data_IF_553480678603
#
_entry.id   IF_553480678603
#
_cell.length_a   1.000
_cell.length_b   1.000
_cell.length_c   1.000
_cell.angle_alpha   90.00
_cell.angle_beta   90.00
_cell.angle_gamma   90.00
#
_symmetry.space_group_name_H-M   'P 1'
#
loop_
_entity.id
_entity.type
_entity.pdbx_description
1 polymer ?
#
# COMPACT_ATOMS: atom_id res chain seq x y z
N UNK A 1 -17.38 0.93 -10.46
CA UNK A 1 -16.52 1.40 -10.19
C UNK A 1 -15.14 0.06 -10.97
N UNK A 2 -14.50 0.00 -11.74
CA UNK A 2 -13.31 -1.09 -12.33
C UNK A 2 -12.17 -0.47 -11.87
N UNK A 3 -11.30 -1.45 -10.77
CA UNK A 3 -10.42 -0.39 -9.56
C UNK A 3 -9.12 -1.45 -10.41
N UNK A 4 -8.31 -1.02 -11.44
CA UNK A 4 -7.04 -1.95 -11.79
C UNK A 4 -5.88 -1.66 -10.64
N UNK A 5 -5.37 -3.13 -10.02
CA UNK A 5 -4.71 -2.78 -9.11
C UNK A 5 -3.02 -3.47 -9.41
N UNK A 6 -2.11 -2.71 -8.54
CA UNK A 6 -1.06 -2.90 -8.78
C UNK A 6 0.05 -2.32 -7.76
N UNK A 7 1.02 -3.27 -7.29
CA UNK A 7 2.11 -2.99 -6.12
C UNK A 7 3.68 -3.47 -6.65
N UNK A 8 4.46 -3.26 -5.93
CA UNK A 8 6.17 -3.60 -5.91
C UNK A 8 6.84 -3.88 -7.29
N UNK A 9 6.70 -2.96 -8.14
CA UNK A 9 6.85 -3.03 -9.10
C UNK A 9 8.54 -2.94 -9.56
N UNK A 10 9.02 -2.61 -8.48
CA UNK A 10 10.16 -2.21 -8.51
C UNK A 10 11.22 -1.86 -9.95
N UNK A 11 10.50 -0.87 -10.65
CA UNK A 11 11.00 -0.35 -11.99
C UNK A 11 12.72 0.16 -11.78
N UNK A 12 13.07 0.62 -10.55
CA UNK A 12 14.75 0.43 -10.08
C UNK A 12 15.38 -0.17 -10.58
N UNK A 13 14.82 -1.89 -10.61
CA UNK A 13 15.83 -2.47 -11.09
C UNK A 13 15.72 -3.03 -12.49
N UNK A 14 14.88 -2.28 -13.10
CA UNK A 14 14.88 -2.84 -14.55
C UNK A 14 16.08 -2.00 -15.39
N UNK A 15 16.81 -3.09 -16.36
CA UNK A 15 17.79 -2.86 -17.36
C UNK A 15 17.01 -1.43 -18.32
N UNK A 16 17.84 0.07 -18.69
CA UNK A 16 17.86 0.77 -19.55
C UNK A 16 17.34 0.00 -20.80
N UNK A 17 16.53 -0.04 -21.38
CA UNK A 17 15.72 -0.51 -22.74
C UNK A 17 14.72 -1.04 -22.16
N UNK A 18 14.58 -2.53 -21.07
CA UNK A 18 13.44 -2.93 -20.15
C UNK A 18 11.98 -2.19 -19.83
N UNK A 19 12.49 -0.97 -20.20
CA UNK A 19 10.96 -0.40 -19.27
C UNK A 19 9.93 -0.54 -20.62
N UNK A 20 9.03 -1.46 -19.90
CA UNK A 20 7.91 -1.77 -19.99
C UNK A 20 6.74 -0.68 -19.60
N UNK A 21 6.48 0.17 -20.81
CA UNK A 21 5.13 1.09 -20.55
C UNK A 21 3.96 -0.52 -20.52
N UNK A 22 4.43 -1.77 -20.94
CA UNK A 22 3.93 -2.80 -20.76
C UNK A 22 3.75 -3.37 -19.67
N UNK A 23 4.17 -3.00 -18.79
CA UNK A 23 4.09 -3.74 -17.56
C UNK A 23 2.21 -3.86 -16.69
N UNK A 24 1.95 -2.85 -17.24
CA UNK A 24 0.18 -3.06 -17.17
C UNK A 24 -0.53 -2.84 -18.70
N UNK A 25 -1.47 -3.65 -18.63
CA UNK A 25 -2.28 -3.83 -19.85
C UNK A 25 -3.22 -2.73 -19.31
N UNK A 26 -3.74 -2.22 -20.72
CA UNK A 26 -4.60 -1.39 -20.73
C UNK A 26 -6.42 -2.00 -20.46
N UNK A 27 -6.82 -2.20 -19.46
CA UNK A 27 -8.67 -2.70 -19.46
C UNK A 27 -9.60 -1.77 -19.19
N UNK A 28 -9.08 -0.12 -19.68
CA UNK A 28 -10.30 0.42 -19.41
C UNK A 28 -10.93 0.93 -17.87
N UNK A 29 -10.13 0.62 -16.86
CA UNK A 29 -10.34 1.00 -15.43
C UNK A 29 -10.64 2.52 -15.42
N UNK A 30 -11.75 2.62 -14.59
CA UNK A 30 -11.74 3.93 -13.87
C UNK A 30 -10.67 4.78 -12.95
N UNK A 31 -10.14 3.79 -12.58
CA UNK A 31 -9.10 4.10 -11.51
C UNK A 31 -7.91 2.75 -11.60
N UNK A 32 -6.98 3.37 -11.31
CA UNK A 32 -5.53 2.49 -11.53
C UNK A 32 -4.79 3.01 -9.90
N UNK A 33 -5.07 2.05 -8.90
CA UNK A 33 -4.40 2.23 -7.98
C UNK A 33 -2.96 1.62 -7.45
N UNK A 34 -1.77 2.07 -7.65
CA UNK A 34 -0.47 2.17 -7.23
C UNK A 34 -0.45 1.98 -5.75
N UNK A 35 0.09 0.57 -5.09
CA UNK A 35 -0.11 0.60 -3.87
C UNK A 35 1.27 0.34 -3.16
N UNK A 36 2.06 1.12 -3.47
CA UNK A 36 4.06 1.60 -3.05
C UNK A 36 4.89 0.97 -4.32
N UNK A 37 6.15 0.77 -4.00
CA UNK A 37 7.03 0.52 -4.35
C UNK A 37 7.05 0.23 -5.81
N UNK A 38 6.70 1.14 -6.42
CA UNK A 38 6.83 1.65 -8.10
C UNK A 38 8.29 1.50 -8.33
N UNK A 39 8.65 2.66 -7.97
CA UNK A 39 10.08 3.36 -7.72
C UNK A 39 10.73 3.49 -7.30
N UNK A 40 12.10 4.25 -6.62
CA UNK A 40 12.29 5.11 -6.02
C UNK A 40 11.90 6.92 -5.94
N UNK A 41 12.04 7.25 -5.05
CA UNK A 41 11.90 8.90 -5.13
C UNK A 41 10.61 9.13 -5.86
N UNK A 42 11.06 10.01 -6.81
CA UNK A 42 10.04 10.53 -7.62
C UNK A 42 9.66 10.43 -8.89
N UNK A 43 10.40 9.18 -9.25
CA UNK A 43 10.32 8.20 -10.29
C UNK A 43 9.10 7.34 -10.27
N UNK A 44 8.73 6.72 -9.73
CA UNK A 44 7.40 5.78 -9.64
C UNK A 44 6.16 7.14 -10.11
N UNK A 45 6.22 8.32 -9.47
CA UNK A 45 5.24 9.07 -9.80
C UNK A 45 5.13 9.85 -11.12
N UNK A 46 6.34 10.06 -11.35
CA UNK A 46 6.79 10.58 -13.28
C UNK A 46 6.40 9.87 -13.66
N UNK A 47 6.70 8.28 -13.82
CA UNK A 47 6.54 7.34 -14.72
C UNK A 47 4.77 6.84 -14.80
N UNK A 48 4.15 7.01 -13.54
CA UNK A 48 2.79 6.56 -13.26
C UNK A 48 1.90 7.88 -14.11
N UNK A 49 2.51 9.00 -14.05
CA UNK A 49 2.00 10.18 -14.87
C UNK A 49 1.91 10.10 -16.34
N UNK A 50 3.01 9.26 -16.71
CA UNK A 50 3.09 8.79 -18.29
C UNK A 50 1.67 7.93 -18.91
N UNK A 51 1.58 7.21 -17.73
CA UNK A 51 0.42 5.99 -18.14
C UNK A 51 -0.88 6.70 -18.40
N UNK A 52 -1.37 6.15 -19.61
CA UNK A 52 -3.21 6.49 -20.01
C UNK A 52 -3.70 5.56 -19.86
N UNK A 53 -3.90 4.52 -19.19
CA UNK A 53 -4.95 3.12 -19.43
C UNK A 53 -5.79 3.55 -18.20
N UNK A 54 -6.02 4.54 -17.28
CA UNK A 54 -7.13 4.54 -16.55
C UNK A 54 -7.36 5.89 -16.67
N UNK A 55 -8.67 6.94 -15.90
CA UNK A 55 -9.67 7.90 -15.90
C UNK A 55 -8.91 8.69 -14.70
N UNK A 56 -8.16 7.98 -13.37
CA UNK A 56 -7.69 8.28 -12.59
C UNK A 56 -6.52 7.73 -12.12
N UNK A 57 -5.91 8.19 -11.34
CA UNK A 57 -4.32 7.19 -10.97
C UNK A 57 -4.40 7.43 -9.19
N UNK A 58 -4.26 6.73 -8.79
CA UNK A 58 -4.08 6.53 -6.81
C UNK A 58 -2.79 5.92 -6.66
N UNK A 59 -1.93 7.05 -6.10
CA UNK A 59 -0.19 6.51 -5.77
C UNK A 59 -0.29 6.66 -3.93
N UNK A 60 0.04 5.25 -3.59
CA UNK A 60 0.53 5.29 -2.29
C UNK A 60 2.02 4.97 -2.45
N UNK A 61 2.68 6.12 -1.38
CA UNK A 61 4.19 5.53 -1.52
C UNK A 61 4.41 4.15 -0.73
N UNK A 62 5.39 3.19 -1.09
CA UNK A 62 5.57 2.46 -0.23
C UNK A 62 7.29 2.74 0.51
N UNK A 63 7.82 2.03 1.00
CA UNK A 63 9.17 1.87 1.58
C UNK A 63 10.74 2.18 0.71
N UNK A 64 10.11 1.29 -0.53
CA UNK A 64 11.52 1.88 -1.79
C UNK A 64 11.15 3.36 -2.57
N UNK A 65 9.95 4.31 -2.17
CA UNK A 65 10.74 5.24 -2.13
C UNK A 65 10.94 5.71 -1.83
N UNK A 66 11.52 5.71 -0.25
CA UNK A 66 12.27 6.20 0.61
C UNK A 66 13.60 6.12 0.65
N UNK A 67 13.66 4.89 -0.01
CA UNK A 67 15.58 4.14 -0.22
C UNK A 67 16.48 5.47 -0.78
N UNK A 68 17.21 5.71 -0.23
CA UNK A 68 18.30 6.54 -0.07
C UNK A 68 17.73 8.22 -0.23
N UNK A 69 16.75 8.28 0.51
CA UNK A 69 16.30 9.88 0.30
C UNK A 69 16.08 9.40 2.17
N UNK A 70 15.25 11.06 2.09
CA UNK A 70 14.81 11.49 3.62
C UNK A 70 13.04 11.34 4.02
N UNK A 71 12.08 10.53 4.91
CA UNK A 71 11.01 10.59 4.54
C UNK A 71 10.39 11.98 4.58
N UNK A 72 10.44 13.17 5.81
CA UNK A 72 10.09 14.39 5.92
C UNK A 72 10.49 15.07 4.49
N UNK A 73 11.44 15.35 4.14
CA UNK A 73 11.65 15.93 2.79
C UNK A 73 10.94 15.33 1.38
N UNK A 74 11.20 14.08 1.64
CA UNK A 74 10.81 13.61 0.44
C UNK A 74 8.91 12.96 0.35
N UNK A 75 8.57 13.50 1.60
CA UNK A 75 6.88 13.43 1.41
C UNK A 75 6.68 15.12 1.13
N UNK A 76 7.62 15.47 1.07
CA UNK A 76 7.26 17.29 0.71
C UNK A 76 7.20 17.11 -0.65
N UNK A 77 8.10 16.73 -0.72
CA UNK A 77 8.43 16.48 -2.77
C UNK A 77 7.37 16.17 -3.49
N UNK A 78 7.63 14.68 -2.64
CA UNK A 78 6.21 13.84 -3.65
C UNK A 78 5.08 14.01 -3.63
N UNK A 79 4.21 15.53 -2.91
CA UNK A 79 3.28 16.45 -2.40
C UNK A 79 2.93 17.31 -3.59
N UNK A 80 4.48 17.88 -3.74
CA UNK A 80 4.49 19.01 -4.54
C UNK A 80 4.51 18.48 -6.09
N UNK A 81 5.71 17.85 -6.18
CA UNK A 81 4.79 16.96 -7.94
C UNK A 81 3.70 16.32 -8.02
N UNK A 82 3.06 15.78 -7.16
CA UNK A 82 1.70 15.23 -7.73
C UNK A 82 0.52 16.23 -7.65
N UNK A 83 1.09 17.71 -7.12
CA UNK A 83 0.03 18.83 -7.58
C UNK A 83 0.37 19.38 -8.72
N UNK A 84 1.26 19.08 -9.80
CA UNK A 84 2.12 20.01 -10.91
C UNK A 84 1.82 18.92 -11.87
N UNK A 85 1.81 17.34 -11.47
CA UNK A 85 1.55 16.36 -12.53
C UNK A 85 0.09 16.27 -12.96
N UNK A 86 -1.15 16.96 -11.97
CA UNK A 86 -2.33 17.16 -11.45
C UNK A 86 -2.66 17.66 -13.28
N UNK A 87 -2.36 17.47 -14.03
CA UNK A 87 -2.70 17.76 -15.86
C UNK A 87 -3.99 17.31 -15.96
N UNK A 88 -4.89 18.63 -16.93
CA UNK A 88 -6.42 18.06 -17.41
C UNK A 88 -6.53 16.88 -17.65
N UNK A 89 -5.89 15.75 -18.44
CA UNK A 89 -6.08 14.27 -18.80
C UNK A 89 -5.89 13.52 -17.97
N UNK A 90 -5.87 13.31 -17.16
CA UNK A 90 -5.32 12.13 -16.10
C UNK A 90 -5.01 12.54 -14.46
N UNK A 91 -6.25 12.65 -13.76
CA UNK A 91 -5.69 13.31 -12.26
C UNK A 91 -4.75 11.99 -11.54
N UNK A 92 -3.57 12.82 -11.14
CA UNK A 92 -3.09 11.98 -10.11
C UNK A 92 -3.44 12.07 -8.37
N UNK A 93 -4.04 11.29 -7.71
CA UNK A 93 -4.12 11.34 -6.41
C UNK A 93 -2.67 10.66 -5.73
N UNK A 94 -1.79 11.17 -4.81
CA UNK A 94 -1.21 11.27 -3.73
C UNK A 94 -1.41 10.74 -2.84
N UNK A 95 -1.92 9.69 -2.16
CA UNK A 95 -2.44 9.43 -0.64
C UNK A 95 -0.95 9.02 0.37
N UNK A 96 -0.87 9.87 1.14
CA UNK A 96 -0.42 9.09 2.52
C UNK A 96 -0.67 10.24 3.35
N UNK A 97 -1.75 9.19 4.14
CA UNK A 97 -2.53 9.57 5.20
C UNK A 97 -3.31 10.88 4.45
N UNK A 98 -4.26 10.57 3.33
CA UNK A 98 -4.85 11.46 2.53
C UNK A 98 -5.73 10.39 1.92
N UNK A 99 -7.23 11.20 1.91
CA UNK A 99 -8.45 10.37 1.06
C UNK A 99 -8.62 11.41 -0.37
N UNK A 100 -9.47 10.80 -1.18
CA UNK A 100 -10.14 11.00 -2.50
C UNK A 100 -11.10 10.52 -2.48
N UNK A 101 -12.34 11.07 -2.61
CA UNK A 101 -13.48 10.63 -3.47
C UNK A 101 -13.75 10.89 -4.81
N UNK A 102 -13.56 9.80 -5.72
CA UNK A 102 -14.04 9.61 -7.01
C UNK A 102 -15.20 8.72 -7.05
N UNK A 103 -15.89 9.37 -7.93
CA UNK A 103 -17.71 8.03 -8.42
C UNK A 103 -18.45 7.72 -7.27
N UNK A 104 -17.87 8.99 -6.33
CA UNK A 104 -18.86 8.18 -4.88
C UNK A 104 -18.53 7.18 -4.51
N UNK A 105 -17.52 6.83 -4.53
CA UNK A 105 -16.88 6.19 -3.81
C UNK A 105 -15.49 6.87 -3.28
N UNK A 106 -14.57 6.53 -1.92
CA UNK A 106 -14.24 7.26 -0.96
C UNK A 106 -13.10 6.17 -1.07
N UNK A 107 -11.77 6.75 -0.97
CA UNK A 107 -10.15 6.13 -1.18
C UNK A 107 -9.62 6.86 0.43
N UNK A 108 -8.73 6.04 1.19
CA UNK A 108 -8.46 6.27 1.95
C UNK A 108 -6.85 5.32 1.57
N UNK A 109 -5.77 6.36 1.59
CA UNK A 109 -3.69 6.04 1.33
C UNK A 109 -3.48 6.34 2.50
N UNK A 110 -2.52 5.59 2.78
CA UNK A 110 -1.17 5.57 3.70
C UNK A 110 0.04 4.80 3.38
N UNK A 111 0.84 4.78 3.50
CA UNK A 111 2.40 3.70 3.53
C UNK A 111 1.64 2.76 4.96
N UNK A 112 1.33 2.57 5.52
CA UNK A 112 0.82 1.98 6.95
C UNK A 112 1.92 1.90 7.99
N UNK A 113 3.19 1.44 7.25
CA UNK A 113 4.59 0.95 7.70
C UNK A 113 3.90 -0.36 8.42
N UNK A 114 4.65 -0.56 10.22
CA UNK A 114 4.44 -1.58 10.61
C UNK A 114 4.49 -1.23 12.06
N UNK A 115 3.70 -2.07 13.53
CA UNK A 115 4.05 -2.51 14.93
C UNK A 115 4.89 -3.29 15.13
N UNK A 116 5.56 -4.27 14.14
CA UNK A 116 5.76 -5.12 14.89
C UNK A 116 5.20 -6.23 15.78
N UNK A 117 4.22 -6.49 16.04
CA UNK A 117 3.73 -6.94 17.31
C UNK A 117 2.18 -7.95 16.32
N UNK A 118 2.55 -8.26 15.48
CA UNK A 118 1.54 -9.40 14.42
C UNK A 118 2.01 -10.81 14.58
N UNK A 119 3.24 -11.19 15.89
CA UNK A 119 3.47 -12.33 16.42
C UNK A 119 3.39 -12.42 17.57
N UNK A 120 3.22 -11.27 18.16
CA UNK A 120 2.86 -10.87 19.68
C UNK A 120 3.54 -9.39 19.93
N UNK A 121 2.89 -8.91 21.58
CA UNK A 121 4.05 -8.04 22.09
C UNK A 121 4.49 -8.53 22.88
N UNK A 122 5.37 -7.54 23.70
CA UNK A 122 6.50 -8.05 24.43
C UNK A 122 8.05 -9.00 23.81
N UNK A 123 8.13 -9.95 24.08
CA UNK A 123 9.84 -10.56 23.98
C UNK A 123 9.69 -10.34 22.09
N UNK A 124 8.48 -11.14 21.63
CA UNK A 124 8.51 -11.52 20.05
C UNK A 124 8.65 -10.32 19.13
N UNK A 125 8.17 -9.38 19.67
CA UNK A 125 8.30 -7.65 19.34
C UNK A 125 9.74 -7.23 19.27
N UNK A 126 10.18 -7.27 20.63
CA UNK A 126 11.65 -6.92 20.84
C UNK A 126 12.49 -7.70 20.29
N UNK A 127 12.39 -9.32 19.70
CA UNK A 127 12.87 -9.84 18.85
C UNK A 127 12.82 -9.47 17.30
N UNK A 128 11.82 -9.37 16.68
CA UNK A 128 11.35 -9.06 15.72
C UNK A 128 12.12 -7.57 15.39
N UNK A 129 12.00 -6.36 16.67
CA UNK A 129 12.77 -5.09 16.11
C UNK A 129 14.41 -5.36 15.98
N UNK A 130 15.06 -6.05 16.52
CA UNK A 130 16.18 -6.60 16.69
C UNK A 130 17.01 -7.07 15.40
N UNK A 131 16.12 -7.82 15.26
CA UNK A 131 16.02 -9.02 13.93
C UNK A 131 16.10 -7.88 12.44
N UNK A 132 14.75 -7.12 12.55
CA UNK A 132 14.67 -5.80 11.60
C UNK A 132 15.88 -5.29 11.49
N UNK A 133 16.02 -4.60 12.37
CA UNK A 133 17.13 -3.49 12.74
C UNK A 133 18.44 -4.20 11.75
N UNK A 134 18.67 -5.56 12.30
CA UNK A 134 20.12 -6.14 11.50
C UNK A 134 20.26 -6.37 9.89
N UNK A 135 18.56 -6.78 9.63
CA UNK A 135 18.79 -7.62 8.33
C UNK A 135 17.99 -6.70 6.87
N UNK A 136 16.95 -5.79 7.65
CA UNK A 136 16.10 -4.80 6.69
C UNK A 136 16.56 -3.24 6.03
N UNK A 137 16.74 -3.69 4.73
CA UNK A 137 17.36 -2.56 4.14
C UNK A 137 17.14 -0.77 4.55
N UNK A 138 15.99 -1.31 5.14
CA UNK A 138 14.73 0.18 5.63
C UNK A 138 15.73 1.05 6.34
N UNK A 139 16.37 0.11 7.69
CA UNK A 139 16.93 0.97 8.51
C UNK A 139 18.55 1.28 8.39
N UNK A 140 18.84 1.19 6.70
CA UNK A 140 20.41 1.44 6.23
C UNK A 140 20.09 2.40 5.43
N UNK A 141 19.52 2.42 4.65
CA UNK A 141 19.03 3.36 3.65
C UNK A 141 18.06 4.29 3.85
N UNK A 142 17.16 4.33 4.36
CA UNK A 142 16.47 5.22 4.82
C UNK A 142 16.26 6.39 6.00
N UNK A 143 16.42 7.89 5.20
CA UNK A 143 16.99 8.97 6.30
C UNK A 143 15.96 9.36 7.14
N UNK A 144 15.90 10.10 8.28
CA UNK A 144 14.91 10.60 9.03
C UNK A 144 15.48 11.40 9.81
N UNK A 145 14.48 12.85 9.60
CA UNK A 145 14.67 13.68 10.01
C UNK A 145 15.79 15.12 9.60
N UNK A 146 16.65 15.46 10.17
CA UNK A 146 17.62 16.30 10.40
C UNK A 146 19.38 15.76 9.88
N UNK A 147 19.42 14.87 10.80
CA UNK A 147 20.58 13.98 11.21
C UNK A 147 20.27 12.46 11.50
N UNK A 148 19.35 11.98 11.05
CA UNK A 148 18.71 10.17 11.55
C UNK A 148 18.76 9.47 10.62
N UNK A 149 18.38 8.26 11.14
CA UNK A 149 18.28 6.97 9.83
C UNK A 149 16.61 6.55 10.64
N UNK A 150 16.15 6.13 9.48
CA UNK A 150 14.66 5.03 10.08
C UNK A 150 15.42 4.22 11.03
N UNK A 151 14.52 3.75 11.73
CA UNK A 151 14.48 2.37 12.97
C UNK A 151 12.92 1.97 12.92
N UNK A 152 13.88 0.79 13.65
CA UNK A 152 11.81 -0.01 13.98
C UNK A 152 11.13 0.44 14.58
N UNK A 153 11.60 1.67 15.66
CA UNK A 153 10.84 2.31 16.54
C UNK A 153 10.14 3.51 16.09
N UNK A 154 10.73 3.99 15.06
CA UNK A 154 10.67 5.21 14.02
C UNK A 154 9.32 4.55 13.16
N UNK A 155 9.69 3.70 12.84
CA UNK A 155 8.58 2.54 11.86
C UNK A 155 7.00 2.35 12.68
N UNK A 156 7.16 1.89 13.77
CA UNK A 156 6.06 2.11 14.82
C UNK A 156 5.84 3.24 15.13
N UNK A 157 6.12 4.21 15.09
CA UNK A 157 5.81 5.86 15.70
C UNK A 157 5.04 5.86 14.28
N UNK A 158 5.77 6.00 12.86
CA UNK A 158 4.91 6.51 11.68
C UNK A 158 3.96 5.49 11.33
N UNK A 159 3.85 4.19 12.04
CA UNK A 159 2.57 3.17 12.03
C UNK A 159 1.40 3.69 12.65
N UNK A 160 1.86 4.45 14.12
CA UNK A 160 0.62 5.08 14.75
C UNK A 160 0.16 5.98 14.16
N UNK A 161 0.78 6.76 13.49
CA UNK A 161 0.55 7.99 13.13
C UNK A 161 -0.87 8.00 11.82
N UNK A 162 -0.28 6.54 10.89
CA UNK A 162 -1.06 6.02 9.98
C UNK A 162 -2.51 5.91 10.38
N UNK A 163 -2.05 4.56 11.58
CA UNK A 163 -3.68 4.30 12.07
C UNK A 163 -4.55 4.61 12.98
N UNK A 164 -4.19 5.75 13.54
CA UNK A 164 -5.00 6.94 14.01
C UNK A 164 -5.33 7.56 13.44
N UNK A 165 -4.55 8.40 12.05
CA UNK A 165 -5.46 9.13 11.64
C UNK A 165 -6.24 8.23 10.33
N UNK A 166 -6.13 7.01 10.05
CA UNK A 166 -7.10 6.02 8.97
C UNK A 166 -8.22 5.57 10.29
N UNK A 167 -8.20 5.54 11.28
CA UNK A 167 -9.36 5.36 12.25
C UNK A 167 -10.16 6.84 12.71
N UNK A 168 -9.62 7.72 12.45
CA UNK A 168 -10.32 8.71 12.74
C UNK A 168 -10.59 9.38 11.40
N UNK A 169 -10.36 9.08 10.09
CA UNK A 169 -11.53 9.07 8.99
C UNK A 169 -12.07 8.32 8.73
N UNK A 170 -11.83 6.69 8.80
CA UNK A 170 -12.77 5.66 8.71
C UNK A 170 -14.14 6.50 9.78
N UNK A 171 -14.27 6.88 11.10
CA UNK A 171 -15.13 6.91 11.78
C UNK A 171 -15.92 8.31 11.33
N UNK A 172 -15.83 8.76 10.25
CA UNK A 172 -17.20 9.80 9.41
C UNK A 172 -17.34 9.07 8.81
N UNK A 173 -19.22 8.91 9.03
CA UNK A 173 -19.95 8.08 8.00
C UNK A 173 -19.77 8.77 6.43
N UNK A 174 -19.58 7.82 5.89
CA UNK A 174 -19.81 8.23 4.48
C UNK A 174 -20.54 6.78 3.32
N UNK A 175 -21.59 7.89 3.13
CA UNK A 175 -22.68 7.62 1.88
C UNK A 175 -22.10 6.76 0.61
N UNK A 176 -21.35 5.84 0.44
CA UNK A 176 -21.01 4.86 -0.81
C UNK A 176 -19.67 4.22 -0.39
N UNK A 177 -19.12 3.10 -0.91
CA UNK A 177 -18.26 2.45 -0.88
C UNK A 177 -16.60 3.16 -0.14
N UNK A 178 -16.39 2.41 0.51
CA UNK A 178 -14.98 2.78 1.40
C UNK A 178 -13.86 2.04 0.98
N UNK A 179 -12.75 2.07 0.30
CA UNK A 179 -11.62 1.30 -0.11
C UNK A 179 -10.43 1.66 0.77
N UNK A 180 -9.78 1.00 1.06
CA UNK A 180 -8.46 1.53 2.07
C UNK A 180 -7.31 1.08 1.35
N UNK A 181 -5.88 1.81 0.97
CA UNK A 181 -4.76 1.21 0.37
C UNK A 181 -4.00 1.65 1.33
N UNK A 182 -3.14 0.44 1.01
CA UNK A 182 -1.82 0.91 2.04
C UNK A 182 -0.93 -0.05 1.40
N UNK A 183 0.60 0.23 2.04
CA UNK A 183 2.05 -0.02 1.35
C UNK A 183 1.46 -1.89 2.10
N UNK A 184 2.47 -2.03 3.37
CA UNK A 184 2.57 -2.54 4.41
C UNK A 184 1.25 -3.36 4.43
N UNK A 185 1.56 -5.11 4.54
CA UNK A 185 -0.11 -5.95 4.88
C UNK A 185 -0.50 -5.42 6.15
N UNK A 186 -1.82 -5.58 5.89
CA UNK A 186 -2.93 -4.51 7.28
C UNK A 186 -3.55 -6.22 7.86
N UNK A 187 -3.06 -7.47 7.64
CA UNK A 187 -3.98 -8.92 8.21
C UNK A 187 -3.30 -10.01 8.09
N UNK A 188 -3.18 -10.88 9.05
CA UNK A 188 -2.25 -12.06 9.25
C UNK A 188 -2.65 -13.39 7.82
N UNK A 189 -3.60 -13.18 7.08
CA UNK A 189 -4.02 -14.08 5.94
C UNK A 189 -3.30 -13.78 4.83
N UNK A 190 -2.40 -12.63 4.78
CA UNK A 190 -1.96 -11.51 3.71
C UNK A 190 -0.29 -12.67 3.48
N UNK A 191 -0.31 -12.76 4.82
CA UNK A 191 0.94 -13.64 5.26
C UNK A 191 1.07 -15.28 4.27
N UNK A 192 2.21 -15.29 3.63
CA UNK A 192 2.08 -16.66 3.07
C UNK A 192 3.07 -17.44 4.03
N UNK A 193 2.57 -19.12 3.63
CA UNK A 193 2.83 -19.98 5.03
C UNK A 193 4.28 -19.85 5.26
N UNK A 194 4.65 -19.93 4.33
CA UNK A 194 6.39 -20.10 4.46
C UNK A 194 6.77 -18.57 5.68
N UNK A 195 6.30 -18.08 5.81
CA UNK A 195 6.94 -16.53 6.44
C UNK A 195 5.99 -16.99 7.75
N UNK A 196 4.62 -17.88 7.92
CA UNK A 196 4.23 -17.46 9.14
C UNK A 196 5.17 -17.90 10.68
N UNK A 197 5.03 -17.28 11.73
CA UNK A 197 6.09 -17.08 12.89
C UNK A 197 7.39 -16.94 12.27
N UNK A 198 7.87 -16.32 10.88
CA UNK A 198 9.79 -16.06 11.20
C UNK A 198 9.64 -14.50 11.83
N UNK A 199 10.77 -14.58 12.20
CA UNK A 199 11.11 -13.12 13.28
C UNK A 199 11.00 -11.79 12.30
N UNK A 200 10.84 -11.77 10.55
CA UNK A 200 10.96 -10.65 10.08
C UNK A 200 9.78 -10.55 9.40
N UNK A 201 8.60 -11.57 9.94
CA UNK A 201 7.42 -10.79 9.55
C UNK A 201 6.83 -9.96 9.91
N UNK A 202 6.70 -9.42 11.45
CA UNK A 202 6.18 -8.78 11.72
C UNK A 202 6.63 -7.44 11.31
N UNK A 203 7.81 -7.17 10.64
CA UNK A 203 8.44 -6.01 9.88
C UNK A 203 7.70 -5.64 8.18
N UNK A 204 6.35 -6.92 8.10
CA UNK A 204 6.38 -6.55 7.10
C UNK A 204 4.38 -6.43 7.06
N UNK A 205 3.81 -7.08 8.17
CA UNK A 205 2.47 -6.78 8.18
C UNK A 205 2.27 -6.88 9.67
N UNK A 206 0.88 -6.06 9.74
CA UNK A 206 0.44 -5.47 11.48
C UNK A 206 -0.87 -6.43 11.38
N UNK A 207 -1.65 -6.78 12.19
CA UNK A 207 -2.55 -7.29 12.37
C UNK A 207 -3.76 -6.09 12.41
N UNK A 208 -4.71 -5.65 11.51
CA UNK A 208 -5.43 -4.50 11.42
C UNK A 208 -6.93 -5.20 12.02
N UNK A 209 -7.54 -6.74 12.16
CA UNK A 209 -8.38 -6.87 11.56
C UNK A 209 -10.05 -6.20 12.64
N UNK A 210 -9.37 -5.91 13.53
CA UNK A 210 -10.27 -4.64 14.14
C UNK A 210 -10.20 -3.32 13.86
N UNK A 211 -9.78 -3.17 12.94
CA UNK A 211 -9.93 -1.89 12.49
C UNK A 211 -11.19 -2.06 10.87
N UNK A 212 -10.84 -3.36 10.58
CA UNK A 212 -11.99 -3.88 9.62
C UNK A 212 -12.99 -4.62 10.24
N UNK A 213 -13.16 -5.13 11.25
CA UNK A 213 -14.59 -5.14 12.19
C UNK A 213 -15.26 -3.78 12.93
N UNK A 214 -14.18 -3.03 12.77
CA UNK A 214 -15.23 -1.91 13.45
C UNK A 214 -15.31 -1.25 12.41
N UNK A 215 -15.11 -0.89 11.47
CA UNK A 215 -15.20 0.00 9.89
C UNK A 215 -16.26 -0.27 9.09
N UNK A 216 -15.88 -1.44 8.77
CA UNK A 216 -16.29 -2.42 7.38
C UNK A 216 -16.17 -1.90 6.03
N UNK A 217 -15.00 -1.27 5.95
CA UNK A 217 -14.39 -0.90 4.64
C UNK A 217 -14.69 -1.70 3.19
N UNK A 218 -15.32 -1.52 2.48
CA UNK A 218 -15.92 -2.79 1.47
C UNK A 218 -14.62 -3.34 0.64
N UNK A 219 -13.42 -2.60 0.56
CA UNK A 219 -12.05 -3.40 0.04
C UNK A 219 -10.76 -3.07 0.85
N UNK A 220 -10.02 -3.55 0.85
CA UNK A 220 -8.70 -3.37 1.84
C UNK A 220 -7.41 -3.98 0.64
N UNK A 221 -6.39 -2.77 -0.40
CA UNK A 221 -5.60 -3.21 -1.26
C UNK A 221 -4.38 -3.19 -0.34
N UNK A 222 -3.40 -3.86 -0.71
CA UNK A 222 -2.18 -3.30 -0.05
C UNK A 222 -0.83 -3.93 -1.20
N UNK A 223 0.53 -4.32 -0.86
CA UNK A 223 1.61 -4.55 -1.27
C UNK A 223 2.54 -5.23 -0.34
N UNK A 224 3.80 -4.83 -0.69
CA UNK A 224 4.71 -5.17 0.22
C UNK A 224 5.40 -6.91 0.25
N UNK A 225 4.07 -8.01 0.62
CA UNK A 225 4.44 -8.80 0.84
C UNK A 225 5.48 -10.02 -0.37
N UNK A 226 5.04 -9.06 -1.60
CA UNK A 226 5.39 -10.12 -2.89
C UNK A 226 4.84 -11.22 -3.30
N UNK A 227 3.69 -11.58 -2.01
CA UNK A 227 2.49 -12.72 -2.92
C UNK A 227 1.41 -12.19 -2.95
N UNK A 228 0.94 -12.79 -3.79
CA UNK A 228 -0.77 -12.35 -4.76
C UNK A 228 -1.80 -12.87 -3.67
N UNK A 229 -2.61 -12.02 -2.84
CA UNK A 229 -3.82 -12.64 -2.40
C UNK A 229 -5.41 -12.01 -2.56
N UNK A 230 -6.02 -12.83 -2.71
CA UNK A 230 -7.43 -12.10 -3.27
C UNK A 230 -8.38 -12.97 -1.76
N UNK A 231 -9.07 -12.51 -0.98
CA UNK A 231 -9.91 -13.43 0.09
C UNK A 231 -10.63 -12.11 0.64
N UNK A 232 -11.65 -12.59 1.31
CA UNK A 232 -13.16 -11.84 2.15
C UNK A 232 -12.66 -12.07 3.74
N UNK A 233 -12.54 -10.77 4.59
CA UNK A 233 -12.28 -10.44 6.44
C UNK A 233 -13.98 -10.87 6.65
N UNK A 234 -14.44 -12.16 6.52
CA UNK A 234 -16.00 -11.76 7.45
C UNK A 234 -15.93 -10.60 8.42
N UNK A 235 -17.46 -10.00 7.97
CA UNK A 235 -17.61 -8.96 9.34
C UNK A 235 -18.06 -10.09 10.99
N UNK A 236 -17.82 -9.91 11.85
CA UNK A 236 -18.94 -11.01 12.81
C UNK A 236 -20.29 -10.50 13.24
N UNK A 237 -20.62 -9.49 12.91
CA UNK A 237 -22.54 -9.24 12.07
C UNK A 237 -22.87 -9.88 11.43
N UNK A 238 -22.18 -10.28 10.55
CA UNK A 238 -22.28 -11.03 9.30
C UNK A 238 -23.27 -10.33 8.52
N UNK A 239 -23.12 -9.34 8.50
CA UNK A 239 -24.00 -8.62 7.26
C UNK A 239 -23.08 -7.96 5.86
N UNK A 240 -21.60 -8.92 5.94
CA UNK A 240 -20.49 -8.99 4.67
C UNK A 240 -19.30 -9.36 5.22
N UNK A 241 -18.05 -8.43 4.48
CA UNK A 241 -16.44 -8.71 5.00
C UNK A 241 -16.35 -7.76 3.52
N UNK A 242 -14.72 -7.55 4.08
CA UNK A 242 -13.89 -6.72 3.61
C UNK A 242 -13.11 -7.39 2.70
N UNK A 243 -12.71 -7.53 1.31
CA UNK A 243 -12.26 -7.77 -0.06
C UNK A 243 -10.75 -7.06 0.21
N UNK A 244 -9.85 -8.02 0.86
CA UNK A 244 -8.35 -7.98 0.51
C UNK A 244 -7.67 -8.33 -0.30
N UNK A 245 -7.00 -7.64 -1.22
CA UNK A 245 -6.05 -7.63 -2.27
C UNK A 245 -5.16 -7.35 -2.13
N UNK A 246 -3.84 -8.04 -2.85
CA UNK A 246 -2.78 -7.67 -2.92
C UNK A 246 -2.26 -7.99 -4.71
N UNK A 247 -1.51 -7.17 -5.62
CA UNK A 247 -1.21 -7.60 -6.92
C UNK A 247 0.22 -7.13 -7.13
N UNK A 248 1.08 -7.70 -6.47
CA UNK A 248 2.94 -6.97 -6.48
C UNK A 248 3.10 -8.22 -7.69
N UNK A 249 4.42 -7.47 -8.44
CA UNK A 249 4.92 -7.79 -9.53
C UNK A 249 6.37 -8.65 -8.52
N UNK A 250 7.18 -8.04 -7.71
CA UNK A 250 7.81 -8.29 -6.84
C UNK A 250 9.50 -8.17 -8.04
N UNK A 251 10.72 -8.72 -6.75
CA UNK A 251 11.59 -8.34 -7.50
C UNK A 251 12.19 -9.61 -8.66
N UNK A 252 12.98 -9.35 -9.82
CA UNK A 252 12.84 -10.13 -11.05
C UNK A 252 13.60 -11.38 -10.69
N UNK A 253 13.85 -11.56 -9.58
CA UNK A 253 14.87 -12.92 -9.14
C UNK A 253 13.52 -13.42 -8.52
N UNK A 254 12.03 -13.16 -7.84
CA UNK A 254 11.06 -13.72 -7.25
C UNK A 254 10.14 -14.50 -8.28
N UNK A 255 10.39 -15.76 -8.46
CA UNK A 255 9.10 -15.99 -8.98
C UNK A 255 7.58 -15.67 -8.94
N UNK A 256 7.63 -14.55 -8.69
CA UNK A 256 5.89 -13.99 -8.21
C UNK A 256 5.25 -14.50 -9.53
N UNK A 257 5.40 -15.74 -9.91
CA UNK A 257 4.05 -15.78 -11.04
C UNK A 257 2.56 -16.09 -10.63
N UNK A 258 2.16 -14.75 -10.10
CA UNK A 258 1.23 -14.39 -9.79
C UNK A 258 0.82 -12.90 -9.84
N UNK A 259 1.79 -12.34 -10.41
CA UNK A 259 1.06 -11.03 -10.78
C UNK A 259 0.16 -10.95 -12.32
N UNK A 260 -0.92 -10.31 -12.01
CA UNK A 260 -1.55 -10.14 -13.04
C UNK A 260 -1.29 -8.76 -13.92
N UNK A 261 -1.03 -8.39 -14.87
CA UNK A 261 -1.15 -6.92 -15.58
C UNK A 261 -2.54 -6.02 -16.00
N UNK A 262 -3.31 -7.11 -15.90
CA UNK A 262 -4.49 -6.70 -15.91
C UNK A 262 -5.70 -7.28 -14.91
N UNK A 263 -5.48 -7.34 -13.32
CA UNK A 263 -6.09 -7.73 -12.15
C UNK A 263 -6.60 -6.27 -12.03
N UNK A 264 -7.90 -6.67 -12.38
CA UNK A 264 -9.00 -5.57 -12.32
C UNK A 264 -10.14 -6.01 -11.02
N UNK A 265 -10.65 -5.38 -10.13
CA UNK A 265 -11.65 -5.51 -9.19
C UNK A 265 -12.59 -4.44 -8.92
N UNK A 266 -14.04 -4.96 -9.23
CA UNK A 266 -15.36 -3.79 -9.32
C UNK A 266 -16.05 -3.64 -7.69
N UNK A 267 -16.31 -2.43 -7.39
CA UNK A 267 -16.62 -2.16 -6.47
C UNK A 267 -18.10 -1.60 -6.76
N UNK A 268 -19.13 -1.93 -6.92
CA UNK A 268 -20.49 -1.51 -7.05
C UNK A 268 -21.10 -0.85 -6.02
N UNK A 269 -21.67 0.51 -6.43
CA UNK A 269 -22.04 1.61 -5.62
C UNK A 269 -23.43 1.62 -5.14
N UNK A 270 -23.80 -0.18 -4.62
CA UNK A 270 -25.01 -0.68 -4.51
C UNK A 270 -24.78 -1.62 -3.71
N UNK A 271 -24.05 -2.36 -3.43
CA UNK A 271 -23.64 -3.65 -2.89
C UNK A 271 -23.76 -3.89 -1.43
N UNK A 272 -24.21 -3.29 -0.82
CA UNK A 272 -24.25 -4.54 0.61
C UNK A 272 -24.53 -5.34 -0.04
N UNK A 273 -23.45 -6.44 0.11
CA UNK A 273 -23.56 -7.89 -0.11
C UNK A 273 -25.00 -8.47 0.50
N UNK A 274 -25.97 -9.05 -0.77
CA UNK A 274 -26.86 -9.94 0.10
C UNK A 274 -26.88 -10.73 1.11
#
# INVERSE_FOLDING_TARGET
>A
MNIQIASDLHREFLSPGQDPITMLQDVGADVLVLAGDIHQHVNGLLWAASLKIAQHIIYVPGNHEYYNANIPQLSVELRHLAGELTLPQIPIHLLDNREVVIGGSRFLGTTLWTDFAINGEGTPQFLALQAAKNVMADFRCIGFGSTGWLSPQRSIMLHKIALEWLAQTLAIPFDGPTIVITHHCPHPDSVAERFKGDVLTPGFCSDLSWVIEKFHPELWIHGHTHDSFDYVVPWSDGSGGTRVVCNPRGYLFENSMKFDPAKVVTVDGDTRFP
#
